data_IF_802845695176
#
_entry.id   IF_802845695176
#
_cell.length_a   1.000
_cell.length_b   1.000
_cell.length_c   1.000
_cell.angle_alpha   90.00
_cell.angle_beta   90.00
_cell.angle_gamma   90.00
#
_symmetry.space_group_name_H-M   'P 1'
#
loop_
_entity.id
_entity.type
_entity.pdbx_description
1 polymer ?
#
# COMPACT_ATOMS: atom_id res chain seq x y z
N UNK A 1 -42.64 -20.43 54.55
CA UNK A 1 -41.85 -21.23 53.96
C UNK A 1 -41.95 -21.49 52.47
N UNK A 2 -42.58 -20.40 51.48
CA UNK A 2 -42.96 -20.34 50.36
C UNK A 2 -41.63 -19.15 49.58
N UNK A 3 -41.48 -17.80 50.61
CA UNK A 3 -40.68 -16.90 50.11
C UNK A 3 -39.36 -16.89 50.04
N UNK A 4 -38.56 -18.34 51.00
CA UNK A 4 -37.58 -18.66 50.61
C UNK A 4 -36.79 -19.27 49.08
N UNK A 5 -38.28 -20.16 48.76
CA UNK A 5 -37.95 -20.90 47.85
C UNK A 5 -38.13 -20.03 46.03
N UNK A 6 -38.49 -19.03 46.26
CA UNK A 6 -38.84 -18.06 45.07
C UNK A 6 -37.41 -17.06 44.79
N UNK A 7 -36.85 -17.09 46.36
CA UNK A 7 -35.28 -16.34 45.84
C UNK A 7 -34.10 -17.32 45.43
N UNK A 8 -33.83 -18.00 45.52
CA UNK A 8 -33.07 -19.63 45.49
C UNK A 8 -33.68 -19.66 44.12
N UNK A 9 -34.85 -19.93 43.15
CA UNK A 9 -35.06 -19.99 42.06
C UNK A 9 -34.54 -18.66 41.12
N UNK A 10 -34.92 -17.51 41.54
CA UNK A 10 -34.39 -16.27 40.94
C UNK A 10 -33.09 -16.36 40.58
N UNK A 11 -32.22 -16.43 42.17
CA UNK A 11 -30.88 -16.18 41.57
C UNK A 11 -30.24 -17.56 40.28
N UNK A 12 -31.03 -18.93 40.96
CA UNK A 12 -30.34 -19.54 40.14
C UNK A 12 -30.41 -19.41 38.50
N UNK A 13 -31.85 -18.56 37.98
CA UNK A 13 -32.11 -17.94 36.93
C UNK A 13 -31.22 -16.92 36.42
N UNK A 14 -31.28 -16.23 37.41
CA UNK A 14 -29.82 -15.00 37.18
C UNK A 14 -28.69 -15.55 36.91
N UNK A 15 -27.98 -16.97 37.87
CA UNK A 15 -26.81 -16.77 37.53
C UNK A 15 -26.73 -18.18 36.31
N UNK A 16 -28.20 -18.88 35.77
CA UNK A 16 -28.29 -19.73 34.24
C UNK A 16 -28.20 -18.87 33.35
N UNK A 17 -28.83 -17.84 33.35
CA UNK A 17 -29.14 -16.47 32.13
C UNK A 17 -27.90 -15.79 31.95
N UNK A 18 -26.64 -15.38 33.44
CA UNK A 18 -25.42 -15.12 33.09
C UNK A 18 -24.49 -16.07 32.21
N UNK A 19 -24.78 -17.48 33.19
CA UNK A 19 -23.96 -18.17 32.32
C UNK A 19 -23.78 -18.85 31.01
N UNK A 20 -25.61 -18.85 30.96
CA UNK A 20 -25.19 -19.45 29.53
C UNK A 20 -25.27 -18.43 28.38
N UNK A 21 -25.56 -17.15 28.83
CA UNK A 21 -24.78 -15.53 27.78
C UNK A 21 -23.50 -15.40 27.95
N UNK A 22 -22.59 -15.90 29.15
CA UNK A 22 -20.95 -16.19 28.85
C UNK A 22 -21.02 -17.28 28.35
N UNK A 23 -21.66 -18.24 28.33
CA UNK A 23 -21.05 -19.72 27.30
C UNK A 23 -21.57 -20.01 25.37
N UNK A 24 -22.40 -19.31 25.60
CA UNK A 24 -22.74 -18.77 24.15
C UNK A 24 -22.02 -18.10 23.58
N UNK A 25 -21.09 -17.28 24.05
CA UNK A 25 -20.21 -17.04 22.85
C UNK A 25 -19.02 -18.33 22.15
N UNK A 26 -19.71 -19.04 21.31
CA UNK A 26 -19.09 -19.57 20.47
C UNK A 26 -18.31 -19.16 20.09
N UNK A 27 -16.40 -19.30 20.27
CA UNK A 27 -15.54 -19.04 20.12
C UNK A 27 -15.38 -18.62 18.69
N UNK A 28 -16.10 -17.34 18.32
CA UNK A 28 -16.61 -17.13 16.86
C UNK A 28 -14.76 -17.18 15.87
N UNK A 29 -14.69 -18.31 14.90
CA UNK A 29 -13.51 -18.29 14.45
C UNK A 29 -12.81 -16.91 13.97
N UNK A 30 -11.81 -16.41 13.83
CA UNK A 30 -11.40 -14.99 14.00
C UNK A 30 -12.16 -14.68 12.48
N UNK A 31 -12.05 -15.49 11.48
CA UNK A 31 -12.24 -14.83 10.25
C UNK A 31 -13.98 -15.19 10.09
N UNK A 32 -14.78 -15.41 10.68
CA UNK A 32 -16.27 -15.55 11.09
C UNK A 32 -16.60 -13.95 11.69
N UNK A 33 -15.79 -12.52 11.86
CA UNK A 33 -16.11 -11.48 12.12
C UNK A 33 -16.40 -11.17 11.37
N UNK A 34 -17.39 -10.04 11.72
CA UNK A 34 -18.09 -8.98 10.72
C UNK A 34 -17.23 -7.73 9.96
N UNK A 35 -17.64 -8.23 8.59
CA UNK A 35 -16.14 -7.40 7.83
C UNK A 35 -15.33 -7.81 7.00
N UNK A 36 -14.99 -8.89 7.45
CA UNK A 36 -14.14 -9.96 6.34
C UNK A 36 -14.67 -10.14 4.79
N UNK A 37 -13.78 -9.75 4.01
CA UNK A 37 -13.85 -9.67 2.87
C UNK A 37 -14.21 -11.26 2.26
N UNK A 38 -14.05 -12.30 3.13
CA UNK A 38 -14.47 -13.62 2.54
C UNK A 38 -16.02 -13.95 3.23
N UNK A 39 -16.70 -15.44 2.51
CA UNK A 39 -18.04 -15.45 3.29
C UNK A 39 -17.71 -16.85 3.84
N UNK A 40 -16.70 -17.53 3.75
CA UNK A 40 -16.00 -19.11 4.27
C UNK A 40 -15.03 -19.06 4.88
N UNK A 41 -14.44 -20.21 5.39
CA UNK A 41 -13.11 -20.44 5.85
C UNK A 41 -12.02 -20.28 4.78
N UNK A 42 -11.18 -19.13 5.31
CA UNK A 42 -9.93 -18.38 4.22
C UNK A 42 -9.04 -19.65 4.15
N UNK A 43 -8.78 -19.85 2.95
CA UNK A 43 -7.80 -20.88 2.46
C UNK A 43 -6.22 -20.34 2.43
N UNK A 44 -5.45 -21.36 2.22
CA UNK A 44 -4.35 -20.98 1.91
C UNK A 44 -4.02 -19.86 1.16
N UNK A 45 -4.66 -19.28 0.00
CA UNK A 45 -4.50 -18.47 -0.65
C UNK A 45 -4.25 -16.90 -0.23
N UNK A 46 -5.56 -17.31 0.31
CA UNK A 46 -6.27 -15.71 1.49
C UNK A 46 -4.73 -15.65 2.28
N UNK A 47 -4.74 -16.41 3.23
CA UNK A 47 -3.72 -16.64 4.20
C UNK A 47 -2.12 -16.05 3.23
N UNK A 48 -1.88 -16.41 2.58
CA UNK A 48 -0.56 -16.07 1.70
C UNK A 48 -0.67 -14.81 1.05
N UNK A 49 -1.95 -14.40 0.16
CA UNK A 49 -2.17 -12.77 -0.24
C UNK A 49 -1.96 -11.73 1.22
N UNK A 50 -2.56 -11.76 2.63
CA UNK A 50 -2.69 -11.35 3.97
C UNK A 50 -1.26 -10.84 3.93
N UNK A 51 -0.27 -12.40 4.31
CA UNK A 51 0.98 -12.48 4.25
C UNK A 51 1.97 -11.64 3.70
N UNK A 52 1.81 -11.54 2.46
CA UNK A 52 2.82 -10.41 1.41
C UNK A 52 2.46 -9.07 1.42
N UNK A 53 1.03 -8.92 2.01
CA UNK A 53 0.77 -7.49 2.40
C UNK A 53 1.49 -7.13 3.75
N UNK A 54 1.91 -8.10 4.50
CA UNK A 54 2.47 -7.61 5.99
C UNK A 54 3.56 -7.68 5.30
N UNK A 55 4.60 -8.34 4.30
CA UNK A 55 5.67 -8.27 3.84
C UNK A 55 6.21 -7.05 3.12
N UNK A 56 5.48 -6.92 2.09
CA UNK A 56 5.04 -5.46 1.33
C UNK A 56 5.02 -4.29 2.26
N UNK A 57 4.56 -4.34 3.37
CA UNK A 57 4.68 -3.34 3.93
C UNK A 57 5.86 -2.81 4.85
N UNK A 58 6.37 -4.00 5.71
CA UNK A 58 7.93 -3.94 6.23
C UNK A 58 8.95 -3.55 4.94
N UNK A 59 8.67 -4.40 3.79
CA UNK A 59 9.28 -3.64 2.66
C UNK A 59 9.34 -2.36 2.39
N UNK A 60 8.65 -1.40 2.38
CA UNK A 60 7.96 -0.40 1.95
C UNK A 60 8.44 0.71 2.93
N UNK A 61 8.83 -0.04 4.33
CA UNK A 61 9.46 1.04 5.67
C UNK A 61 10.91 0.98 5.40
N UNK A 62 11.85 0.08 4.87
CA UNK A 62 12.56 0.13 4.58
C UNK A 62 13.03 0.33 3.27
N UNK A 63 12.29 0.67 2.62
CA UNK A 63 12.65 1.77 1.38
C UNK A 63 12.73 2.85 1.58
N UNK A 64 12.09 3.55 2.53
CA UNK A 64 12.21 5.09 2.95
C UNK A 64 13.32 5.02 3.18
N UNK A 65 14.45 4.98 4.15
CA UNK A 65 15.72 5.82 4.25
C UNK A 65 16.49 5.20 2.73
N UNK A 66 16.30 3.92 1.96
CA UNK A 66 17.15 4.06 1.05
C UNK A 66 16.73 5.10 0.06
N UNK A 67 15.40 5.74 -0.32
CA UNK A 67 15.20 6.84 -1.21
C UNK A 67 15.52 8.00 -0.60
N UNK A 68 16.22 8.20 0.23
CA UNK A 68 16.61 9.48 1.23
C UNK A 68 17.92 9.73 0.95
N UNK A 69 18.40 8.46 1.30
CA UNK A 69 19.90 8.08 0.59
C UNK A 69 20.29 8.03 -0.84
N UNK A 70 19.32 8.01 -2.34
CA UNK A 70 19.13 7.86 -3.24
C UNK A 70 19.27 9.25 -3.66
N UNK A 71 18.32 10.00 -3.21
CA UNK A 71 18.37 12.03 -3.18
C UNK A 71 19.39 12.51 -2.61
N UNK A 72 20.51 12.23 -1.78
CA UNK A 72 21.23 12.98 -1.15
C UNK A 72 22.55 12.91 -1.90
N UNK A 73 22.38 12.64 -3.23
CA UNK A 73 23.40 12.33 -4.10
C UNK A 73 23.50 12.25 -5.48
N UNK A 74 23.23 13.49 -6.62
CA UNK A 74 23.36 13.56 -7.80
C UNK A 74 23.81 12.19 -8.58
N UNK A 75 24.89 11.77 -8.47
CA UNK A 75 25.30 10.89 -9.27
C UNK A 75 24.35 9.04 -9.03
N UNK A 76 23.56 9.28 -8.03
CA UNK A 76 22.83 8.05 -7.34
C UNK A 76 21.11 8.40 -8.14
N UNK A 77 20.95 9.35 -8.88
CA UNK A 77 19.50 9.58 -9.35
C UNK A 77 18.98 8.52 -10.28
N UNK A 78 19.84 8.09 -11.58
CA UNK A 78 19.52 7.24 -12.23
C UNK A 78 19.11 6.04 -11.75
N UNK A 79 20.22 5.52 -10.56
CA UNK A 79 20.36 3.97 -9.92
C UNK A 79 18.65 4.12 -9.20
N UNK A 80 18.61 5.43 -8.55
CA UNK A 80 17.52 5.76 -7.58
C UNK A 80 16.02 5.82 -7.85
N UNK A 81 16.25 6.52 -9.54
CA UNK A 81 15.09 5.97 -10.20
C UNK A 81 14.44 4.72 -10.62
N UNK A 82 15.47 4.32 -11.03
CA UNK A 82 15.40 2.57 -11.42
C UNK A 82 15.31 1.65 -10.62
N UNK A 83 15.49 1.68 -9.44
CA UNK A 83 15.26 0.86 -8.11
C UNK A 83 13.42 1.06 -7.54
N UNK A 84 13.81 2.38 -7.25
CA UNK A 84 11.86 3.06 -7.01
C UNK A 84 11.26 3.69 -7.20
N UNK A 85 11.16 3.87 -8.33
CA UNK A 85 10.43 4.35 -9.40
C UNK A 85 9.80 5.70 -8.79
N UNK A 86 10.52 6.52 -8.66
CA UNK A 86 9.99 7.82 -7.49
C UNK A 86 9.70 9.03 -8.32
N UNK A 87 8.77 9.28 -8.19
CA UNK A 87 8.41 10.90 -8.98
C UNK A 87 9.21 12.10 -8.42
N UNK A 88 9.58 11.82 -7.31
CA UNK A 88 10.38 12.95 -6.72
C UNK A 88 12.09 12.60 -7.31
N UNK A 89 12.62 11.61 -6.88
CA UNK A 89 13.78 11.54 -8.03
C UNK A 89 13.84 11.32 -9.59
N UNK A 90 12.79 10.92 -9.91
CA UNK A 90 12.32 11.36 -11.83
C UNK A 90 12.69 13.09 -11.80
N UNK A 91 11.96 14.16 -10.74
CA UNK A 91 12.33 15.29 -10.95
C UNK A 91 13.54 15.57 -10.97
N UNK A 92 14.17 15.03 -9.75
CA UNK A 92 15.24 15.29 -9.12
C UNK A 92 16.54 15.68 -10.60
N UNK A 93 16.46 13.78 -10.84
CA UNK A 93 17.20 14.00 -12.30
C UNK A 93 16.62 14.84 -13.81
N UNK A 94 15.79 15.05 -13.50
CA UNK A 94 14.86 15.81 -14.35
C UNK A 94 15.75 17.29 -14.35
N UNK A 95 15.75 18.25 -13.23
CA UNK A 95 16.19 18.97 -12.40
C UNK A 95 18.03 19.04 -12.90
N UNK A 96 18.75 18.12 -12.61
CA UNK A 96 20.05 18.78 -12.88
C UNK A 96 20.60 18.17 -14.25
N UNK A 97 19.54 17.44 -15.46
CA UNK A 97 20.00 17.68 -16.14
C UNK A 97 19.13 18.87 -16.97
N UNK A 98 18.37 19.78 -16.24
CA UNK A 98 18.18 21.15 -17.14
C UNK A 98 19.44 22.01 -16.84
N UNK A 99 20.24 21.78 -15.80
CA UNK A 99 21.52 22.49 -15.39
C UNK A 99 23.43 22.14 -16.17
N UNK A 100 22.77 20.95 -17.04
CA UNK A 100 23.80 20.45 -17.45
C UNK A 100 24.56 19.44 -17.05
N UNK A 101 24.08 18.43 -16.29
CA UNK A 101 24.66 17.23 -15.49
C UNK A 101 25.19 15.92 -16.90
N UNK A 102 23.63 16.04 -17.77
CA UNK A 102 23.99 15.34 -18.97
C UNK A 102 23.48 13.75 -18.52
N UNK A 103 22.80 13.20 -17.69
CA UNK A 103 22.68 12.30 -16.63
C UNK A 103 21.98 11.63 -17.64
N UNK A 104 22.16 9.83 -17.84
CA UNK A 104 21.27 9.26 -18.05
C UNK A 104 19.87 9.19 -17.74
N UNK A 105 18.79 9.03 -18.68
CA UNK A 105 17.27 9.69 -17.84
C UNK A 105 16.16 8.54 -18.61
N UNK A 106 17.07 7.82 -19.70
CA UNK A 106 15.88 6.92 -20.75
C UNK A 106 15.57 5.65 -19.92
N UNK A 107 16.91 4.95 -20.06
CA UNK A 107 16.81 3.68 -19.08
C UNK A 107 16.23 3.70 -17.66
N UNK A 108 16.77 4.94 -16.84
CA UNK A 108 16.23 4.99 -15.37
C UNK A 108 14.46 5.05 -15.33
N UNK A 109 13.64 5.59 -16.28
CA UNK A 109 12.76 5.60 -16.39
C UNK A 109 12.04 4.79 -16.46
N UNK A 110 12.19 3.72 -17.75
CA UNK A 110 12.10 2.72 -18.12
C UNK A 110 12.05 1.62 -16.97
N UNK A 111 13.12 1.14 -16.50
CA UNK A 111 13.64 0.58 -14.90
C UNK A 111 12.89 0.77 -14.00
N UNK A 112 12.62 2.33 -13.65
CA UNK A 112 11.59 2.65 -12.66
C UNK A 112 10.29 2.63 -12.56
N UNK A 113 9.66 2.22 -14.13
CA UNK A 113 8.54 1.65 -14.34
C UNK A 113 7.93 0.67 -14.01
N UNK A 114 8.73 -0.50 -14.24
CA UNK A 114 9.07 -1.64 -13.37
C UNK A 114 9.20 -1.69 -12.14
N UNK A 115 9.94 -0.90 -11.32
CA UNK A 115 9.77 -0.93 -10.30
C UNK A 115 9.01 -0.48 -9.09
N UNK A 116 8.36 0.70 -9.88
CA UNK A 116 6.74 1.19 -9.58
C UNK A 116 5.39 0.13 -9.77
N UNK A 117 5.77 -0.62 -10.35
CA UNK A 117 4.54 -1.57 -10.32
C UNK A 117 4.89 -2.84 -9.63
N UNK A 118 6.19 -3.25 -9.28
CA UNK A 118 6.86 -4.63 -8.11
C UNK A 118 5.22 -5.14 -7.26
N UNK A 119 4.30 -4.25 -6.74
CA UNK A 119 3.78 -4.71 -6.08
C UNK A 119 2.02 -4.65 -6.18
N UNK A 120 1.54 -3.76 -7.78
CA UNK A 120 0.60 -4.02 -7.98
C UNK A 120 -0.07 -5.31 -8.68
N UNK A 121 0.80 -6.36 -8.73
CA UNK A 121 0.33 -7.39 -8.91
C UNK A 121 -0.46 -7.90 -7.40
N UNK A 122 0.10 -7.71 -6.31
CA UNK A 122 -0.57 -8.33 -5.04
C UNK A 122 -1.69 -7.50 -5.10
N UNK A 123 -1.88 -6.61 -5.42
CA UNK A 123 -3.07 -5.91 -5.36
C UNK A 123 -4.54 -5.99 -6.20
N UNK A 124 -3.49 -6.91 -7.40
CA UNK A 124 -4.95 -7.23 -8.64
C UNK A 124 -5.02 -8.68 -7.95
N UNK A 125 -4.06 -9.41 -7.31
CA UNK A 125 -4.25 -10.79 -7.02
C UNK A 125 -5.60 -10.55 -5.96
N UNK A 126 -5.25 -9.86 -4.67
CA UNK A 126 -5.94 -9.36 -3.60
C UNK A 126 -7.94 -9.42 -3.94
N UNK A 127 -7.98 -8.20 -5.40
CA UNK A 127 -8.65 -8.70 -5.94
C UNK A 127 -9.66 -9.19 -6.56
N UNK A 128 -9.07 -10.54 -7.28
CA UNK A 128 -9.44 -11.56 -7.77
C UNK A 128 -9.81 -12.68 -6.66
N UNK A 129 -9.09 -12.78 -5.47
CA UNK A 129 -9.78 -13.66 -4.35
C UNK A 129 -10.70 -12.95 -3.85
N UNK A 130 -11.08 -11.58 -3.37
CA UNK A 130 -11.68 -10.85 -2.71
C UNK A 130 -12.68 -9.95 -3.31
N UNK A 131 -12.59 -9.34 -4.44
CA UNK A 131 -13.17 -8.34 -4.51
C UNK A 131 -14.15 -8.30 -5.19
N UNK A 132 -14.78 -9.40 -5.74
CA UNK A 132 -16.16 -9.52 -5.89
C UNK A 132 -17.36 -9.71 -4.38
N UNK A 133 -16.71 -10.81 -3.90
CA UNK A 133 -17.59 -11.05 -1.99
C UNK A 133 -17.32 -10.17 -1.30
N UNK A 134 -16.00 -9.03 -1.53
CA UNK A 134 -16.29 -7.89 -0.59
C UNK A 134 -17.63 -6.90 -1.19
N UNK A 135 -17.69 -6.77 -2.56
CA UNK A 135 -18.46 -5.82 -3.50
C UNK A 135 -20.02 -6.43 -3.22
N UNK A 136 -19.80 -7.60 -3.44
CA UNK A 136 -21.50 -8.02 -2.90
C UNK A 136 -22.00 -8.20 -1.14
N UNK A 137 -21.18 -8.14 -0.51
CA UNK A 137 -21.29 -7.33 1.01
C UNK A 137 -21.12 -6.77 1.12
N UNK A 138 -21.13 -5.77 0.41
CA UNK A 138 -21.48 -4.28 0.56
C UNK A 138 -22.81 -3.71 0.06
N UNK A 139 -22.72 -4.67 -1.22
CA UNK A 139 -23.84 -4.18 -1.88
C UNK A 139 -25.57 -4.28 -1.28
N UNK A 140 -24.94 -6.13 0.00
CA UNK A 140 -25.88 -6.29 0.99
C UNK A 140 -26.41 -5.52 2.19
N UNK A 141 -25.40 -4.18 2.28
CA UNK A 141 -25.39 -3.73 3.43
C UNK A 141 -27.22 -2.40 3.16
N UNK A 142 -27.48 -1.73 1.74
CA UNK A 142 -28.51 -1.17 1.53
C UNK A 142 -28.53 -0.98 0.34
N UNK A 143 -30.20 -0.06 -0.37
CA UNK A 143 -30.23 -0.38 -1.64
C UNK A 143 -29.89 0.72 -2.20
N UNK A 144 -29.24 1.61 -1.27
CA UNK A 144 -27.90 2.86 -2.01
C UNK A 144 -26.82 2.32 -2.06
N UNK A 145 -26.18 1.49 -1.10
CA UNK A 145 -24.98 1.01 -1.47
C UNK A 145 -24.84 0.04 -3.16
N UNK A 146 -25.93 -0.76 -3.06
CA UNK A 146 -26.01 -1.28 -4.22
C UNK A 146 -26.08 -0.78 -5.64
N UNK A 147 -27.19 0.48 -5.47
CA UNK A 147 -26.73 1.57 -6.67
C UNK A 147 -25.52 1.96 -6.65
N UNK A 148 -24.76 2.10 -6.11
CA UNK A 148 -23.75 2.58 -5.94
C UNK A 148 -21.99 1.90 -6.45
N UNK A 149 -22.66 0.54 -6.21
CA UNK A 149 -21.77 -0.49 -6.55
C UNK A 149 -22.06 -0.82 -7.87
N UNK A 150 -23.22 -0.67 -8.77
CA UNK A 150 -23.39 -0.86 -10.36
C UNK A 150 -22.97 0.25 -10.57
N UNK A 151 -22.99 1.12 -10.04
CA UNK A 151 -22.59 2.55 -10.99
C UNK A 151 -21.18 2.87 -11.37
N UNK A 152 -20.57 2.42 -10.24
CA UNK A 152 -18.95 2.16 -9.90
C UNK A 152 -18.38 1.24 -11.32
N UNK A 153 -18.79 0.20 -10.89
CA UNK A 153 -18.84 -0.84 -12.11
C UNK A 153 -18.94 -0.35 -13.50
N UNK A 154 -19.85 -0.03 -13.63
CA UNK A 154 -20.38 0.79 -14.98
C UNK A 154 -19.37 1.93 -15.25
N UNK A 155 -19.10 2.46 -14.38
CA UNK A 155 -17.55 4.03 -14.69
C UNK A 155 -16.40 3.11 -14.97
N UNK A 156 -16.21 2.00 -14.09
CA UNK A 156 -15.04 1.22 -14.97
C UNK A 156 -14.96 0.43 -15.83
N UNK A 157 -16.18 0.04 -16.25
CA UNK A 157 -16.75 -0.68 -18.10
C UNK A 157 -15.91 0.24 -18.88
N UNK A 158 -16.59 1.34 -18.72
CA UNK A 158 -16.90 2.39 -19.41
C UNK A 158 -15.12 3.37 -19.46
N UNK A 159 -14.35 3.75 -18.69
CA UNK A 159 -13.47 3.99 -18.67
C UNK A 159 -11.98 3.36 -19.29
N UNK A 160 -12.73 1.72 -19.11
CA UNK A 160 -11.54 0.92 -19.46
C UNK A 160 -10.11 1.03 -18.94
N UNK A 161 -9.33 0.56 -19.92
CA UNK A 161 -7.71 1.48 -20.08
C UNK A 161 -7.67 2.56 -19.96
N UNK A 162 -8.22 3.57 -19.94
CA UNK A 162 -7.77 4.95 -19.31
C UNK A 162 -7.54 5.15 -17.67
N UNK A 163 -8.35 3.50 -16.89
CA UNK A 163 -8.40 3.82 -15.41
C UNK A 163 -6.86 3.66 -14.91
N UNK A 164 -5.90 3.23 -15.71
CA UNK A 164 -4.58 2.67 -15.71
C UNK A 164 -4.10 4.31 -15.52
N UNK A 165 -3.88 5.16 -16.66
CA UNK A 165 -3.77 6.21 -16.68
C UNK A 165 -3.98 7.40 -15.32
N UNK A 166 -5.75 7.46 -15.47
CA UNK A 166 -6.21 7.81 -13.81
C UNK A 166 -5.33 7.64 -12.55
N UNK A 167 -5.24 5.98 -12.60
CA UNK A 167 -4.40 5.33 -11.10
C UNK A 167 -3.18 6.73 -10.64
N UNK A 168 -2.52 7.29 -11.29
CA UNK A 168 -1.29 7.88 -11.23
C UNK A 168 -1.19 9.26 -11.05
N UNK A 169 -2.78 10.05 -11.30
CA UNK A 169 -2.77 11.40 -11.15
C UNK A 169 -2.76 11.37 -9.81
N UNK A 170 -2.10 12.72 -9.33
CA UNK A 170 -1.31 13.46 -8.08
C UNK A 170 -2.61 14.19 -7.51
N UNK A 171 -3.62 13.18 -7.15
CA UNK A 171 -4.76 13.31 -6.21
C UNK A 171 -4.83 12.51 -5.35
N UNK A 172 -4.75 12.90 -3.81
CA UNK A 172 -4.71 12.24 -2.39
C UNK A 172 -6.06 11.39 -2.05
N UNK A 173 -6.30 10.88 -3.27
CA UNK A 173 -7.63 9.58 -2.96
C UNK A 173 -6.40 8.42 -3.39
N UNK A 174 -6.74 6.68 -3.00
CA UNK A 174 -6.17 5.89 -3.33
C UNK A 174 -6.67 5.00 -4.19
N UNK A 175 -6.76 6.02 -5.67
CA UNK A 175 -7.56 5.46 -7.05
C UNK A 175 -7.13 4.44 -7.46
N UNK A 176 -5.42 4.27 -7.51
CA UNK A 176 -5.07 3.45 -8.31
C UNK A 176 -5.18 1.93 -7.07
N UNK A 177 -4.99 2.31 -6.41
CA UNK A 177 -5.54 1.11 -5.37
C UNK A 177 -6.94 0.22 -6.09
N UNK A 178 -7.79 1.08 -6.00
CA UNK A 178 -8.92 0.95 -6.14
C UNK A 178 -9.21 0.44 -7.52
N UNK A 179 -8.51 0.72 -8.66
CA UNK A 179 -8.64 0.38 -10.14
C UNK A 179 -7.49 -1.15 -10.09
N UNK A 180 -6.81 -1.16 -9.22
CA UNK A 180 -5.68 -2.41 -9.42
C UNK A 180 -6.89 -3.66 -8.82
N UNK A 181 -7.00 -3.43 -7.53
CA UNK A 181 -8.20 -4.06 -6.78
C UNK A 181 -9.43 -4.49 -8.24
N UNK A 182 -10.13 -3.60 -8.14
CA UNK A 182 -11.17 -3.34 -9.58
C UNK A 182 -10.75 -4.39 -10.71
N UNK A 183 -9.67 -3.97 -11.03
CA UNK A 183 -8.96 -5.19 -12.60
C UNK A 183 -9.01 -6.67 -11.98
N UNK A 184 -8.46 -6.81 -10.66
CA UNK A 184 -8.67 -7.96 -10.27
C UNK A 184 -9.94 -8.63 -10.15
N UNK A 185 -11.03 -7.94 -9.35
CA UNK A 185 -12.16 -8.23 -9.13
C UNK A 185 -13.27 -8.66 -10.82
N UNK A 186 -12.97 -7.77 -11.78
CA UNK A 186 -13.55 -7.82 -12.84
C UNK A 186 -12.83 -9.10 -13.78
N UNK A 187 -11.63 -9.96 -13.08
CA UNK A 187 -11.43 -11.05 -14.03
C UNK A 187 -10.14 -10.88 -15.11
N UNK A 188 -9.57 -9.61 -15.22
CA UNK A 188 -9.08 -9.04 -16.24
C UNK A 188 -7.57 -9.95 -15.93
N UNK A 189 -6.34 -10.46 -16.88
CA UNK A 189 -5.71 -11.28 -17.13
C UNK A 189 -4.52 -10.70 -16.02
N UNK A 190 -3.89 -11.08 -15.58
CA UNK A 190 -2.38 -10.21 -14.70
C UNK A 190 -1.69 -10.18 -15.64
N UNK A 191 -1.55 -10.62 -16.98
CA UNK A 191 -0.57 -9.65 -17.77
C UNK A 191 -1.25 -8.73 -18.54
N UNK A 192 -2.04 -8.78 -18.69
CA UNK A 192 -3.15 -7.29 -19.49
C UNK A 192 -2.89 -6.08 -18.67
N UNK A 193 -2.81 -6.61 -17.32
CA UNK A 193 -3.25 -5.62 -16.24
C UNK A 193 -1.71 -4.97 -16.04
N UNK A 194 -0.47 -5.71 -16.09
CA UNK A 194 1.11 -5.39 -15.71
C UNK A 194 1.65 -4.67 -16.58
N UNK A 195 1.22 -4.97 -18.34
CA UNK A 195 1.30 -4.21 -19.33
C UNK A 195 0.70 -2.99 -19.41
N UNK A 196 -0.45 -2.80 -19.23
CA UNK A 196 -0.87 -1.69 -19.11
C UNK A 196 -0.63 -0.94 -17.89
N UNK A 197 -0.68 -1.23 -16.52
CA UNK A 197 0.04 -0.51 -15.93
C UNK A 197 1.22 0.05 -15.83
N UNK A 198 2.25 -0.90 -16.15
CA UNK A 198 3.18 -0.05 -16.85
C UNK A 198 3.47 0.73 -17.79
N UNK A 199 2.61 0.82 -18.50
CA UNK A 199 2.87 1.54 -19.74
C UNK A 199 2.31 2.97 -19.15
N UNK A 200 1.16 2.93 -18.35
CA UNK A 200 0.54 3.99 -17.40
C UNK A 200 1.88 4.85 -16.48
N UNK A 201 2.24 3.62 -15.73
CA UNK A 201 3.27 4.38 -14.78
C UNK A 201 4.78 5.04 -15.38
N UNK A 202 5.02 4.45 -16.61
CA UNK A 202 5.95 4.90 -17.24
C UNK A 202 6.12 6.21 -17.72
N UNK A 203 4.80 6.26 -18.57
CA UNK A 203 4.26 7.53 -19.20
C UNK A 203 3.95 8.83 -18.19
N UNK A 204 3.51 8.29 -16.95
CA UNK A 204 2.96 8.75 -15.68
C UNK A 204 4.76 9.57 -15.62
N UNK A 205 6.08 8.99 -15.41
CA UNK A 205 7.32 9.92 -15.21
C UNK A 205 7.85 11.08 -16.04
N UNK A 206 7.05 10.82 -17.29
CA UNK A 206 7.69 11.84 -18.05
C UNK A 206 7.41 13.46 -17.99
N UNK A 207 6.53 13.14 -17.76
CA UNK A 207 5.56 15.15 -17.17
C UNK A 207 6.78 15.10 -15.71
N UNK A 208 6.84 14.20 -15.35
CA UNK A 208 7.57 14.68 -14.36
C UNK A 208 9.21 15.22 -13.73
N UNK A 209 9.96 14.32 -15.23
CA UNK A 209 11.24 14.81 -15.91
C UNK A 209 11.30 15.88 -16.75
N UNK A 210 10.51 16.26 -17.08
CA UNK A 210 10.42 17.66 -18.28
C UNK A 210 10.41 18.63 -17.28
N UNK A 211 9.17 18.13 -15.96
CA UNK A 211 8.73 19.99 -14.81
C UNK A 211 9.97 19.97 -14.72
N UNK A 212 10.95 18.78 -14.08
CA UNK A 212 12.14 19.01 -13.26
C UNK A 212 13.16 19.52 -14.51
N UNK A 213 13.07 19.07 -15.03
CA UNK A 213 14.25 20.31 -16.40
C UNK A 213 13.73 21.14 -16.58
N UNK A 214 12.88 21.72 -16.61
CA UNK A 214 12.18 23.01 -16.95
C UNK A 214 12.58 24.12 -15.80
N UNK A 215 12.54 23.62 -14.72
CA UNK A 215 12.94 24.43 -13.50
C UNK A 215 14.49 25.32 -13.47
N UNK A 216 15.03 24.42 -13.58
CA UNK A 216 16.79 25.27 -13.77
C UNK A 216 16.90 25.09 -12.83
N UNK A 217 18.28 26.19 -12.19
CA UNK A 217 18.85 26.28 -11.16
C UNK A 217 18.41 27.02 -9.83
N UNK A 218 17.05 27.30 -9.75
CA UNK A 218 16.23 27.48 -8.53
C UNK A 218 15.88 26.18 -7.90
N UNK A 219 15.37 25.48 -9.04
CA UNK A 219 15.24 23.94 -8.06
C UNK A 219 16.57 23.08 -7.77
N UNK A 220 17.53 23.26 -8.37
CA UNK A 220 19.00 22.89 -8.13
C UNK A 220 19.61 23.32 -6.81
N UNK A 221 19.20 24.59 -6.62
CA UNK A 221 19.96 24.83 -4.94
C UNK A 221 18.94 24.32 -4.26
N UNK A 222 17.52 24.09 -4.42
CA UNK A 222 16.67 23.65 -2.92
C UNK A 222 17.08 22.34 -2.77
N UNK A 223 17.62 21.28 -4.30
CA UNK A 223 17.77 20.31 -3.85
C UNK A 223 18.97 19.88 -3.00
N UNK A 224 19.93 21.06 -3.27
CA UNK A 224 21.34 20.67 -2.43
C UNK A 224 21.01 21.00 -1.10
N UNK A 225 20.52 22.21 -0.63
CA UNK A 225 20.20 21.97 0.62
C UNK A 225 19.20 20.91 1.30
N UNK A 226 18.33 20.47 0.49
CA UNK A 226 18.10 19.04 0.70
C UNK A 226 18.61 17.56 1.03
N UNK A 227 19.68 17.93 0.06
CA UNK A 227 20.39 16.77 0.03
C UNK A 227 21.71 16.55 1.21
N UNK A 228 22.01 17.82 1.64
CA UNK A 228 22.63 18.27 2.74
C UNK A 228 21.65 17.95 3.91
N UNK A 229 20.55 18.29 3.99
CA UNK A 229 19.74 17.75 5.03
C UNK A 229 19.87 16.17 5.00
N UNK A 230 19.13 15.57 4.09
CA UNK A 230 19.28 14.15 3.70
C UNK A 230 20.48 13.11 4.40
N UNK A 231 21.50 13.94 4.29
CA UNK A 231 22.66 13.02 4.72
C UNK A 231 22.78 13.15 6.29
N UNK A 232 22.84 13.89 6.90
CA UNK A 232 22.31 14.41 7.72
C UNK A 232 21.47 13.41 8.74
N UNK A 233 20.73 13.31 8.34
CA UNK A 233 19.33 12.86 8.69
C UNK A 233 19.65 11.04 8.67
N UNK A 234 20.46 10.44 7.24
CA UNK A 234 20.97 9.18 7.48
C UNK A 234 22.20 8.53 8.57
N UNK A 235 22.89 9.80 8.20
CA UNK A 235 24.18 9.47 9.72
C UNK A 235 23.66 9.73 11.16
N UNK A 236 22.29 10.39 11.54
CA UNK A 236 21.72 10.00 12.46
C UNK A 236 21.37 9.25 12.59
N UNK A 237 19.79 8.53 11.70
CA UNK A 237 19.76 7.07 11.61
C UNK A 237 20.39 5.83 11.83
N UNK A 238 21.82 6.30 11.40
CA UNK A 238 22.66 5.10 11.35
C UNK A 238 23.32 5.05 12.54
N UNK A 239 23.49 6.14 12.86
CA UNK A 239 24.05 6.27 14.79
C UNK A 239 23.03 5.63 15.38
N UNK A 240 22.10 6.18 15.66
CA UNK A 240 20.38 5.51 16.03
C UNK A 240 20.31 3.98 16.27
N UNK A 241 20.28 3.28 14.83
CA UNK A 241 20.06 1.88 15.01
C UNK A 241 21.53 1.18 15.23
N UNK A 242 23.11 1.63 15.35
CA UNK A 242 24.09 1.44 15.61
C UNK A 242 23.82 1.43 17.47
N UNK A 243 24.12 2.60 17.62
CA UNK A 243 23.77 2.67 19.23
C UNK A 243 22.67 1.94 20.07
N UNK A 244 21.04 1.56 19.33
CA UNK A 244 19.82 0.83 19.66
C UNK A 244 20.31 -0.40 19.46
N UNK A 245 21.45 -1.28 18.75
CA UNK A 245 22.16 -2.70 19.04
C UNK A 245 23.08 -2.81 19.63
N UNK A 246 23.80 -2.05 20.28
CA UNK A 246 24.71 -2.00 20.97
C UNK A 246 24.70 -1.88 22.29
N UNK A 247 23.42 -1.40 22.89
CA UNK A 247 22.00 -1.42 23.71
C UNK A 247 21.80 -3.02 24.09
N UNK A 248 21.10 -2.96 23.22
CA UNK A 248 20.54 -4.50 23.39
C UNK A 248 22.02 -5.42 23.37
N UNK A 249 22.76 -5.39 22.61
CA UNK A 249 23.60 -6.48 23.06
C UNK A 249 24.04 -5.92 24.34
N UNK A 250 24.90 -5.06 24.98
CA UNK A 250 24.89 -5.03 26.25
C UNK A 250 23.86 -5.22 27.58
N UNK A 251 22.72 -5.42 27.44
CA UNK A 251 21.49 -5.90 28.32
C UNK A 251 21.91 -7.21 27.96
N UNK A 252 22.01 -7.89 27.01
CA UNK A 252 21.86 -8.95 26.70
C UNK A 252 23.26 -10.06 27.36
N UNK A 253 24.05 -9.54 27.42
CA UNK A 253 25.94 -9.94 27.82
C UNK A 253 25.14 -9.50 29.60
N UNK A 254 24.73 -9.03 30.01
CA UNK A 254 24.79 -8.64 31.74
C UNK A 254 23.52 -9.19 32.23
N UNK A 255 22.59 -9.54 31.20
CA UNK A 255 22.03 -10.85 32.34
C UNK A 255 22.39 -12.28 31.79
#
# INVERSE_FOLDING_TARGET
MLLLRRGFIAFATVNQVSDESEVQQEEQEWWQAPGMPWKDKPGKADIWCLSLFGIVFVISLLLLPIRAWALADQARYPWGVALLGSNTLVTALGVVNGVGAALPFVWPILLGGIARIKFHALYWWAGSLWGRGYLDMYAEQSKRAARNVTKVERIAKKIGPWGFALSYLPIPLPIGLVVFILAGAEGMKLRTFLILDFIAATLWMVPFYYLGHSLGEPAQEVLEVYAKFANYVVIALMVFVFVGIFRKQSKQKAA
#
